data_IF_381839724997
#
_entry.id   IF_381839724997
#
_cell.length_a   1.000
_cell.length_b   1.000
_cell.length_c   1.000
_cell.angle_alpha   90.00
_cell.angle_beta   90.00
_cell.angle_gamma   90.00
#
_symmetry.space_group_name_H-M   'P 1'
#
loop_
_entity.id
_entity.type
_entity.pdbx_description
1 polymer ?
#
# COMPACT_ATOMS: atom_id res chain seq x y z
N UNK A 1 -11.47 28.13 5.58
CA UNK A 1 -10.44 27.31 6.68
C UNK A 1 -9.50 26.06 5.55
N UNK A 2 -8.21 26.43 6.14
CA UNK A 2 -7.20 25.34 5.80
C UNK A 2 -8.18 24.27 5.81
N UNK A 3 -8.52 23.01 4.83
CA UNK A 3 -8.72 21.86 5.10
C UNK A 3 -7.31 20.91 5.38
N UNK A 4 -7.35 20.20 5.81
CA UNK A 4 -6.49 19.23 6.45
C UNK A 4 -6.94 18.07 7.28
N UNK A 5 -6.62 16.83 6.46
CA UNK A 5 -7.53 15.80 6.92
C UNK A 5 -6.48 14.61 6.76
N UNK A 6 -6.34 13.38 7.83
CA UNK A 6 -5.26 12.40 7.76
C UNK A 6 -6.04 11.19 7.77
N UNK A 7 -5.71 10.32 7.47
CA UNK A 7 -6.32 9.47 7.35
C UNK A 7 -5.66 7.74 7.29
N UNK A 8 -5.23 7.18 8.18
CA UNK A 8 -4.21 5.86 8.68
C UNK A 8 -5.55 4.77 8.03
N UNK A 9 -4.78 3.79 6.99
CA UNK A 9 -5.58 2.36 6.26
C UNK A 9 -4.68 1.77 6.55
N UNK A 10 -5.14 0.42 7.35
CA UNK A 10 -4.04 -0.28 7.07
C UNK A 10 -4.00 -1.88 5.99
N UNK A 11 -3.60 -1.89 5.21
CA UNK A 11 -3.60 -3.21 3.89
C UNK A 11 -4.15 -4.02 4.68
N UNK A 12 -4.92 -4.89 3.76
CA UNK A 12 -5.27 -6.59 4.09
C UNK A 12 -4.45 -7.32 3.21
N UNK A 13 -4.26 -7.82 3.79
CA UNK A 13 -2.98 -9.58 2.98
C UNK A 13 -4.14 -10.18 2.45
N UNK A 14 -3.49 -9.93 0.78
CA UNK A 14 -4.08 -10.78 -0.15
C UNK A 14 -3.71 -12.07 -0.21
N UNK A 15 -4.71 -13.07 -1.18
CA UNK A 15 -3.81 -14.68 -0.87
C UNK A 15 -2.51 -14.63 -1.20
N UNK A 16 -2.07 -13.96 -1.94
CA UNK A 16 -0.56 -14.24 -2.68
C UNK A 16 0.19 -13.82 -1.67
N UNK A 17 -0.09 -12.26 -0.96
CA UNK A 17 0.68 -12.18 0.58
C UNK A 17 0.51 -13.50 1.35
N UNK A 18 -0.49 -13.91 1.69
CA UNK A 18 -0.33 -15.45 2.46
C UNK A 18 0.46 -16.24 2.31
N UNK A 19 0.50 -16.70 0.44
CA UNK A 19 1.54 -17.50 0.28
C UNK A 19 2.58 -17.46 0.41
N UNK A 20 3.33 -15.85 0.02
CA UNK A 20 4.59 -15.62 0.28
C UNK A 20 4.73 -16.01 1.63
N UNK A 21 3.96 -15.40 2.77
CA UNK A 21 4.15 -15.44 3.76
C UNK A 21 4.28 -16.95 5.03
N UNK A 22 3.60 -17.83 4.05
CA UNK A 22 3.43 -19.46 3.96
C UNK A 22 4.80 -20.16 3.60
N UNK A 23 5.53 -19.41 2.28
CA UNK A 23 6.56 -19.64 1.64
C UNK A 23 7.52 -19.38 2.54
N UNK A 24 7.51 -17.95 3.12
CA UNK A 24 8.91 -18.07 3.82
C UNK A 24 8.70 -18.46 5.42
N UNK A 25 7.77 -18.94 5.95
CA UNK A 25 7.87 -20.03 7.03
C UNK A 25 8.39 -21.50 6.81
N UNK A 26 7.74 -22.07 5.34
CA UNK A 26 8.33 -23.48 5.10
C UNK A 26 10.02 -23.19 4.43
N UNK A 27 10.67 -22.00 3.99
CA UNK A 27 11.55 -22.43 4.08
C UNK A 27 12.83 -22.11 4.87
N UNK A 28 12.57 -21.25 6.47
CA UNK A 28 13.04 -20.88 7.05
C UNK A 28 12.66 -22.18 7.97
N UNK A 29 11.85 -23.24 8.20
CA UNK A 29 11.97 -24.65 8.48
C UNK A 29 13.04 -25.11 8.05
N UNK A 30 12.87 -25.38 6.60
CA UNK A 30 13.87 -26.21 6.23
C UNK A 30 15.45 -25.53 6.12
N UNK A 31 15.62 -24.50 6.05
CA UNK A 31 17.09 -23.99 6.57
C UNK A 31 17.46 -24.12 8.40
N UNK A 32 16.76 -23.93 9.28
CA UNK A 32 16.30 -24.32 10.21
C UNK A 32 16.70 -26.06 10.09
N UNK A 33 16.13 -26.93 9.97
CA UNK A 33 16.59 -28.24 9.99
C UNK A 33 17.79 -28.20 9.39
N UNK A 34 18.24 -28.15 8.57
CA UNK A 34 19.80 -28.19 7.79
C UNK A 34 20.80 -28.03 8.49
N UNK A 35 20.52 -26.22 8.83
CA UNK A 35 21.65 -25.91 9.73
C UNK A 35 21.55 -26.32 11.25
N UNK A 36 20.51 -27.22 11.91
CA UNK A 36 20.40 -27.21 12.99
C UNK A 36 20.52 -28.78 13.52
N UNK A 37 20.95 -29.85 12.24
CA UNK A 37 20.79 -31.36 12.50
C UNK A 37 21.78 -31.60 11.32
N UNK A 38 21.74 -31.45 9.62
CA UNK A 38 22.23 -32.09 8.62
C UNK A 38 23.71 -31.03 9.12
N UNK A 39 24.13 -29.86 9.40
CA UNK A 39 25.42 -29.41 9.17
C UNK A 39 26.32 -29.73 10.27
N UNK A 40 25.44 -29.94 11.71
CA UNK A 40 26.71 -30.45 12.71
C UNK A 40 27.43 -31.54 12.79
N UNK A 41 26.02 -32.30 12.00
CA UNK A 41 26.17 -34.09 11.77
C UNK A 41 27.35 -34.73 10.59
N UNK A 42 27.36 -33.47 9.30
CA UNK A 42 28.78 -33.78 8.82
C UNK A 42 29.92 -32.95 9.12
N UNK A 43 30.09 -31.88 9.81
CA UNK A 43 30.64 -31.17 10.10
C UNK A 43 31.18 -30.63 11.56
N UNK A 44 31.19 -31.42 12.55
CA UNK A 44 30.77 -30.98 13.92
C UNK A 44 31.74 -29.91 14.72
N UNK A 45 32.97 -29.65 14.08
CA UNK A 45 33.45 -28.50 14.74
C UNK A 45 32.85 -26.79 14.23
N UNK A 46 31.73 -27.50 13.47
CA UNK A 46 30.64 -25.57 12.88
C UNK A 46 29.37 -26.10 14.24
N UNK A 47 29.19 -26.75 15.31
CA UNK A 47 28.34 -26.96 15.79
C UNK A 47 27.92 -25.88 16.63
N UNK A 48 29.01 -24.87 16.84
CA UNK A 48 28.35 -23.44 17.80
C UNK A 48 27.93 -22.59 16.51
N UNK A 49 28.46 -22.57 15.14
CA UNK A 49 28.09 -21.64 14.16
C UNK A 49 26.90 -21.99 13.62
N UNK A 50 26.06 -23.26 13.91
CA UNK A 50 25.30 -23.52 13.32
C UNK A 50 23.52 -23.29 14.63
N UNK A 51 24.34 -23.11 15.62
CA UNK A 51 23.35 -22.02 16.44
C UNK A 51 23.07 -20.50 15.88
N UNK A 52 23.92 -19.95 15.46
CA UNK A 52 24.10 -18.13 15.25
C UNK A 52 23.41 -18.78 13.41
N UNK A 53 23.25 -19.73 12.73
CA UNK A 53 22.64 -19.83 11.64
C UNK A 53 21.42 -19.85 11.65
N UNK A 54 20.42 -20.47 12.62
CA UNK A 54 19.46 -20.48 12.94
C UNK A 54 18.57 -19.58 13.32
N UNK A 55 19.56 -18.95 14.56
CA UNK A 55 18.94 -17.66 15.09
C UNK A 55 18.64 -16.85 14.35
N UNK A 56 19.80 -16.25 13.45
CA UNK A 56 19.69 -15.83 12.19
C UNK A 56 18.59 -15.77 10.75
N UNK A 57 18.33 -17.53 10.68
CA UNK A 57 17.20 -17.62 9.51
C UNK A 57 16.04 -17.19 10.27
N UNK A 58 15.62 -17.40 11.96
CA UNK A 58 14.25 -16.88 12.52
C UNK A 58 14.32 -15.48 12.38
N UNK A 59 15.29 -14.50 12.90
CA UNK A 59 15.33 -13.09 12.55
C UNK A 59 15.10 -12.87 11.04
N UNK A 60 15.72 -13.07 10.14
CA UNK A 60 15.57 -13.30 8.84
C UNK A 60 13.86 -12.89 8.55
N UNK A 61 13.57 -14.18 8.56
CA UNK A 61 12.25 -14.94 8.76
C UNK A 61 11.14 -13.70 9.28
N UNK A 62 11.39 -13.40 10.80
CA UNK A 62 10.74 -12.39 11.05
C UNK A 62 10.72 -11.19 10.78
N UNK A 63 11.72 -10.67 10.32
CA UNK A 63 11.93 -8.91 10.13
C UNK A 63 11.78 -9.22 8.15
N UNK A 64 11.10 -10.99 7.32
CA UNK A 64 10.79 -10.41 6.47
C UNK A 64 9.35 -10.45 6.53
N UNK A 65 8.88 -11.06 7.33
CA UNK A 65 6.84 -11.48 7.53
C UNK A 65 6.47 -9.91 8.28
N UNK A 66 7.19 -9.42 9.35
CA UNK A 66 7.29 -8.15 9.77
C UNK A 66 7.12 -6.85 8.44
N UNK A 67 7.70 -6.73 7.79
CA UNK A 67 7.97 -5.77 6.44
C UNK A 67 7.01 -6.08 5.53
N UNK A 68 6.08 -7.16 5.92
CA UNK A 68 4.81 -7.05 4.99
C UNK A 68 3.85 -6.63 5.51
N UNK A 69 3.49 -6.31 6.83
CA UNK A 69 2.41 -5.73 7.58
C UNK A 69 2.66 -3.93 6.96
N UNK A 70 1.54 -3.52 6.20
CA UNK A 70 1.91 -2.46 5.64
C UNK A 70 0.52 -1.07 6.04
N UNK A 71 0.43 0.17 6.23
CA UNK A 71 -0.41 0.79 6.64
C UNK A 71 0.13 1.58 5.59
N UNK A 72 -0.95 2.41 4.88
CA UNK A 72 -1.32 3.92 4.14
C UNK A 72 -1.62 5.13 4.73
N UNK A 73 -1.14 6.28 4.61
CA UNK A 73 -1.32 7.37 5.07
C UNK A 73 -1.40 8.01 4.56
N UNK A 74 -2.83 9.27 4.11
CA UNK A 74 -3.23 9.80 3.37
C UNK A 74 -3.30 11.26 4.40
N UNK A 75 -2.55 12.11 3.35
CA UNK A 75 -2.86 13.59 4.04
C UNK A 75 -3.23 14.46 2.87
N UNK A 76 -4.25 14.97 2.93
CA UNK A 76 -5.02 15.91 2.20
C UNK A 76 -5.02 17.34 3.03
N UNK A 77 -4.67 18.00 2.42
CA UNK A 77 -3.53 19.59 2.74
C UNK A 77 -3.78 20.60 1.85
N UNK A 78 -5.39 21.43 1.87
CA UNK A 78 -5.60 22.90 0.88
C UNK A 78 -5.26 22.33 -0.82
N UNK A 79 -5.46 21.02 -1.22
CA UNK A 79 -5.48 21.01 -2.80
C UNK A 79 -4.63 19.68 -2.59
N UNK A 80 -3.35 19.82 -2.08
CA UNK A 80 -2.27 18.57 -2.13
C UNK A 80 -2.84 17.11 -1.38
N UNK A 81 -2.81 16.20 -1.96
CA UNK A 81 -2.68 14.86 -1.45
C UNK A 81 -1.85 13.99 -1.54
N UNK A 82 -1.01 13.84 -0.29
CA UNK A 82 0.14 12.86 0.22
C UNK A 82 -0.44 11.46 0.13
N UNK A 83 0.46 10.56 0.00
CA UNK A 83 0.42 8.97 0.19
C UNK A 83 1.38 8.44 0.82
N UNK A 84 1.51 7.89 2.09
CA UNK A 84 2.49 7.74 2.88
C UNK A 84 2.77 6.56 3.11
N UNK A 85 3.15 5.24 2.53
CA UNK A 85 3.34 3.82 3.23
C UNK A 85 4.17 3.78 4.75
N UNK A 86 3.59 3.25 5.64
CA UNK A 86 4.04 2.85 6.91
C UNK A 86 4.24 1.21 6.89
N UNK A 87 5.56 0.77 6.74
CA UNK A 87 5.92 -0.43 7.16
C UNK A 87 6.43 -0.89 8.74
N UNK A 88 5.18 -1.79 9.33
CA UNK A 88 5.41 -2.54 10.64
C UNK A 88 5.82 -1.20 11.02
N UNK A 89 4.61 -0.16 11.71
CA UNK A 89 5.29 0.89 12.20
C UNK A 89 6.26 1.69 12.74
N UNK A 90 7.22 1.61 12.06
CA UNK A 90 8.88 1.91 12.34
C UNK A 90 9.37 2.48 11.18
N UNK A 91 8.98 2.69 9.97
CA UNK A 91 9.09 3.62 8.60
C UNK A 91 7.91 3.85 7.45
N UNK A 92 8.30 5.09 7.59
CA UNK A 92 7.61 5.64 6.57
C UNK A 92 7.78 6.33 5.68
N UNK A 93 7.43 5.90 4.00
CA UNK A 93 8.00 6.07 2.91
C UNK A 93 6.82 6.92 2.15
N UNK A 94 7.60 7.82 1.77
CA UNK A 94 6.42 8.52 0.65
C UNK A 94 6.22 8.07 -0.66
N UNK A 95 4.91 7.59 -0.98
CA UNK A 95 4.85 6.80 -2.27
C UNK A 95 4.75 7.87 -3.05
N UNK A 96 4.13 9.24 -3.17
CA UNK A 96 3.46 9.81 -4.12
C UNK A 96 2.86 11.08 -3.18
N UNK A 97 3.24 12.03 -4.02
CA UNK A 97 2.49 13.46 -4.06
C UNK A 97 1.72 14.31 -5.07
N UNK A 98 0.38 14.91 -4.96
CA UNK A 98 0.04 14.98 -6.01
C UNK A 98 -0.87 16.21 -5.66
N UNK A 99 -1.45 17.12 -6.84
CA UNK A 99 -2.05 18.24 -6.55
C UNK A 99 -3.30 17.37 -6.87
N UNK A 100 -4.55 18.00 -6.54
CA UNK A 100 -5.85 17.44 -6.38
C UNK A 100 -6.53 18.20 -8.30
N UNK A 101 -6.14 19.39 -8.21
CA UNK A 101 -6.35 19.64 -9.71
C UNK A 101 -5.84 19.08 -10.69
N UNK A 102 -4.66 18.14 -11.06
CA UNK A 102 -4.38 17.41 -11.66
C UNK A 102 -4.91 16.11 -11.69
N UNK A 103 -5.78 15.74 -10.72
CA UNK A 103 -6.72 14.45 -11.13
C UNK A 103 -7.52 14.50 -12.55
N UNK A 104 -7.17 14.06 -13.04
CA UNK A 104 -8.10 13.47 -14.68
C UNK A 104 -9.24 12.65 -14.51
N UNK A 105 -9.05 11.36 -13.65
CA UNK A 105 -10.34 10.92 -13.46
C UNK A 105 -10.24 10.31 -11.84
N UNK A 106 -11.45 10.39 -11.52
CA UNK A 106 -11.70 9.69 -10.06
C UNK A 106 -13.17 8.56 -10.12
N UNK A 107 -13.16 7.63 -8.99
CA UNK A 107 -14.16 7.16 -8.80
C UNK A 107 -13.98 5.88 -7.71
N UNK A 108 -15.35 5.25 -7.81
CA UNK A 108 -15.04 3.89 -7.25
C UNK A 108 -14.36 2.92 -8.55
N UNK A 109 -13.20 1.88 -7.53
CA UNK A 109 -12.38 1.33 -8.16
C UNK A 109 -13.21 -0.30 -8.56
N UNK A 110 -13.32 -0.44 -9.85
CA UNK A 110 -13.34 -1.68 -10.90
C UNK A 110 -12.24 -2.21 -11.43
N UNK A 111 -11.90 -3.16 -11.15
CA UNK A 111 -10.54 -3.81 -11.55
C UNK A 111 -10.96 -4.05 -13.17
N UNK A 112 -12.15 -4.52 -13.53
CA UNK A 112 -12.69 -4.61 -15.13
C UNK A 112 -12.60 -3.00 -16.52
N UNK A 113 -12.41 -1.84 -15.70
CA UNK A 113 -12.43 -1.14 -16.20
C UNK A 113 -10.97 -0.50 -16.30
N UNK A 114 -10.14 -1.08 -15.73
CA UNK A 114 -8.51 -0.64 -15.25
C UNK A 114 -7.72 -2.09 -16.35
N UNK A 115 -8.24 -3.21 -16.99
CA UNK A 115 -7.75 -4.06 -17.18
C UNK A 115 -6.87 -3.86 -18.23
N UNK A 116 -7.73 -3.53 -19.33
CA UNK A 116 -7.27 -3.12 -20.77
C UNK A 116 -6.42 -1.66 -20.62
N UNK A 117 -6.67 -0.90 -20.01
CA UNK A 117 -5.86 0.54 -19.70
C UNK A 117 -4.60 0.17 -19.11
N UNK A 118 -3.57 1.43 -20.38
CA UNK A 118 -2.50 1.10 -19.72
C UNK A 118 -1.98 1.98 -18.62
N UNK A 119 -0.96 2.00 -17.85
CA UNK A 119 -0.48 3.26 -16.88
C UNK A 119 0.73 3.26 -16.94
N UNK A 120 1.93 4.23 -16.90
CA UNK A 120 2.96 4.19 -16.99
C UNK A 120 3.46 3.50 -15.04
N UNK A 121 2.18 3.97 -14.20
CA UNK A 121 2.70 3.46 -12.26
C UNK A 121 1.59 3.01 -12.26
N UNK A 122 1.46 1.74 -11.31
CA UNK A 122 0.22 1.08 -10.74
C UNK A 122 0.72 1.29 -9.33
N UNK A 123 -0.11 2.26 -8.75
CA UNK A 123 0.48 2.51 -7.07
C UNK A 123 -1.04 1.55 -6.20
N UNK A 124 -0.91 0.73 -5.83
CA UNK A 124 -1.82 0.45 -4.51
C UNK A 124 -1.58 0.51 -3.49
N UNK A 125 -2.35 1.39 -2.99
CA UNK A 125 -2.23 1.97 -1.65
C UNK A 125 -3.86 1.95 -1.42
N UNK A 126 -4.96 0.67 -1.47
CA UNK A 126 -6.06 0.44 -0.70
C UNK A 126 -5.94 -0.46 0.10
N UNK A 127 -6.82 -0.66 1.33
CA UNK A 127 -7.44 -1.56 2.31
C UNK A 127 -7.02 -2.78 1.33
N UNK A 128 -8.09 -3.18 0.73
CA UNK A 128 -8.35 -4.29 -0.20
C UNK A 128 -9.04 -3.75 -1.84
N UNK A 129 -8.31 -3.84 -2.72
CA UNK A 129 -8.77 -3.66 -4.38
C UNK A 129 -9.82 -3.76 -4.79
N UNK A 130 -10.40 -5.34 -4.31
CA UNK A 130 -12.03 -6.04 -4.47
C UNK A 130 -12.92 -5.48 -3.31
N UNK A 131 -12.58 -4.32 -2.55
CA UNK A 131 -13.69 -4.12 -1.56
C UNK A 131 -14.08 -2.56 -1.95
N UNK A 132 -15.56 -2.71 -2.06
CA UNK A 132 -16.48 -1.77 -2.53
C UNK A 132 -16.42 -0.25 -1.84
N UNK A 133 -15.29 0.17 -0.90
CA UNK A 133 -15.09 1.21 -0.38
C UNK A 133 -13.32 1.42 -1.02
N UNK A 134 -13.02 0.60 -2.07
CA UNK A 134 -11.76 0.99 -3.03
C UNK A 134 -12.61 2.19 -3.87
N UNK A 135 -11.55 3.24 -4.14
CA UNK A 135 -11.49 4.40 -5.08
C UNK A 135 -10.29 4.59 -5.75
N UNK A 136 -10.29 4.93 -7.09
CA UNK A 136 -9.07 5.17 -7.70
C UNK A 136 -8.87 6.65 -7.66
N UNK A 137 -7.89 7.21 -8.36
CA UNK A 137 -8.00 8.49 -9.69
C UNK A 137 -6.73 7.95 -10.62
N UNK A 138 -6.61 9.22 -11.38
CA UNK A 138 -5.50 8.71 -12.67
C UNK A 138 -5.20 10.49 -12.93
N UNK A 139 -3.79 10.54 -13.13
CA UNK A 139 -3.12 11.74 -13.23
C UNK A 139 -2.02 11.41 -14.37
N UNK A 140 -1.27 12.43 -14.70
CA UNK A 140 -0.13 12.64 -15.42
C UNK A 140 0.83 13.10 -14.13
N UNK A 141 1.96 12.41 -13.64
CA UNK A 141 2.20 13.23 -13.08
C UNK A 141 3.84 13.23 -13.68
N UNK A 142 4.10 14.56 -12.94
CA UNK A 142 5.69 14.29 -13.44
C UNK A 142 7.20 13.39 -13.55
N UNK A 143 7.04 12.74 -12.74
CA UNK A 143 8.15 12.11 -12.69
C UNK A 143 7.65 10.95 -13.04
N UNK A 144 6.46 9.87 -12.74
CA UNK A 144 6.17 8.82 -12.95
C UNK A 144 4.73 8.51 -14.07
N UNK A 145 4.60 9.54 -15.43
CA UNK A 145 4.11 9.84 -16.31
C UNK A 145 2.36 9.34 -15.95
N UNK A 146 2.07 8.76 -16.67
CA UNK A 146 0.08 8.26 -16.40
C UNK A 146 -0.17 7.56 -15.25
N UNK A 147 -0.20 7.83 -14.21
CA UNK A 147 -0.74 6.95 -13.17
C UNK A 147 -1.91 6.37 -12.62
N UNK A 148 -2.15 4.92 -12.15
CA UNK A 148 -3.05 4.86 -11.55
C UNK A 148 -3.18 4.75 -9.95
N UNK A 149 -3.78 5.71 -9.42
CA UNK A 149 -3.79 5.24 -7.45
C UNK A 149 -4.52 4.43 -7.16
N UNK A 150 -4.70 3.44 -6.73
CA UNK A 150 -5.82 3.05 -5.87
C UNK A 150 -5.96 3.37 -4.45
N UNK A 151 -6.96 3.79 -3.33
CA UNK A 151 -7.16 3.93 -2.53
C UNK A 151 -8.29 3.79 -1.50
N UNK A 152 -8.33 3.59 0.13
CA UNK A 152 -9.49 3.72 0.53
C UNK A 152 -10.03 4.67 1.44
N UNK A 153 -10.54 5.58 0.94
CA UNK A 153 -10.84 7.07 1.57
C UNK A 153 -11.57 7.49 2.51
N UNK A 154 -11.80 7.64 3.20
CA UNK A 154 -13.14 7.96 4.24
C UNK A 154 -13.82 8.83 3.42
N UNK A 155 -14.91 9.18 4.24
CA UNK A 155 -15.93 10.68 3.68
C UNK A 155 -15.19 12.08 4.36
N UNK A 156 -14.47 12.22 5.10
CA UNK A 156 -13.72 13.28 5.37
C UNK A 156 -12.82 13.30 4.69
N UNK A 157 -11.73 12.53 4.16
CA UNK A 157 -10.90 12.55 2.93
C UNK A 157 -11.89 13.30 1.47
N UNK A 158 -12.92 12.33 1.52
CA UNK A 158 -12.97 12.74 -0.29
C UNK A 158 -13.59 13.93 0.07
N UNK A 159 -14.42 14.59 1.28
CA UNK A 159 -15.01 15.82 1.41
C UNK A 159 -13.94 16.93 1.27
N UNK A 160 -12.16 16.19 1.54
CA UNK A 160 -11.45 16.94 1.69
C UNK A 160 -10.63 17.71 0.31
N UNK A 161 -10.98 16.53 -0.69
CA UNK A 161 -10.46 16.62 -1.47
C UNK A 161 -11.54 17.15 -2.68
N UNK A 162 -12.93 17.31 -2.56
CA UNK A 162 -13.71 17.78 -3.79
C UNK A 162 -13.31 19.00 -4.01
N UNK A 163 -13.18 19.92 -3.64
CA UNK A 163 -13.04 21.71 -3.35
C UNK A 163 -12.31 21.61 -4.40
N UNK A 164 -10.74 20.98 -4.23
CA UNK A 164 -9.51 21.04 -5.07
C UNK A 164 -9.86 20.35 -6.39
N UNK A 165 -10.50 19.27 -6.53
CA UNK A 165 -10.49 18.43 -8.04
C UNK A 165 -11.24 19.74 -9.29
N UNK A 166 -11.06 19.58 -10.30
CA UNK A 166 -12.13 19.71 -11.43
C UNK A 166 -13.40 20.03 -11.50
N UNK A 167 -14.03 21.17 -11.76
CA UNK A 167 -15.47 21.23 -11.37
C UNK A 167 -15.98 20.25 -12.26
N UNK A 168 -15.58 19.74 -13.51
CA UNK A 168 -16.64 18.72 -13.97
C UNK A 168 -16.58 17.26 -13.57
N UNK A 169 -15.48 16.86 -12.95
CA UNK A 169 -14.78 15.75 -12.53
C UNK A 169 -16.04 15.73 -10.87
N UNK A 170 -15.97 17.13 -10.39
CA UNK A 170 -16.73 16.79 -8.78
C UNK A 170 -18.12 16.65 -8.78
N UNK A 171 -18.77 16.85 -10.13
CA UNK A 171 -20.13 16.68 -11.26
C UNK A 171 -20.14 15.25 -11.36
N UNK A 172 -19.43 14.51 -12.04
CA UNK A 172 -19.20 13.36 -12.37
C UNK A 172 -19.10 12.19 -11.23
N UNK A 173 -18.36 12.60 -10.44
CA UNK A 173 -18.08 11.90 -9.36
C UNK A 173 -18.78 11.89 -8.05
N UNK A 174 -19.49 13.20 -7.73
CA UNK A 174 -20.36 13.13 -6.58
C UNK A 174 -22.16 14.05 -6.83
N UNK A 175 -22.00 13.86 -8.16
CA UNK A 175 -23.29 14.11 -8.89
C UNK A 175 -23.56 15.96 -8.26
N UNK A 176 -24.82 15.83 -8.60
CA UNK A 176 -25.27 17.61 -8.39
C UNK A 176 -25.48 18.06 -7.05
N UNK A 177 -25.17 17.17 -6.55
CA UNK A 177 -25.28 17.74 -4.99
C UNK A 177 -23.58 18.36 -4.45
N UNK A 178 -22.68 18.10 -5.42
CA UNK A 178 -21.30 18.24 -4.67
C UNK A 178 -20.82 19.72 -4.47
N UNK A 179 -21.59 20.71 -4.99
CA UNK A 179 -21.81 22.02 -5.04
C UNK A 179 -22.81 22.79 -3.45
N UNK A 180 -23.39 21.75 -2.69
CA UNK A 180 -24.59 21.83 -1.49
C UNK A 180 -23.08 21.83 -0.29
N UNK A 181 -22.62 23.10 -0.26
CA UNK A 181 -21.98 23.52 1.63
C UNK A 181 -23.24 23.13 2.55
N UNK A 182 -23.62 22.47 2.99
CA UNK A 182 -24.29 22.16 4.23
C UNK A 182 -22.99 22.90 5.44
#
# INVERSE_FOLDING_TARGET
>A
MDVFVEQIVKKRNTTKDIAVIVGIILAALILCFVFAIILPALVPILGTLSLFLVAGTIFGAYWLISSMNLEFEYAATNGDLTVDKIIHRRKRKRVINLDSKDIETMGKYKAADHAQKRYDKRINAARDENAEDCWYLTMRHNQFGNILLTFSPDERTLSALKPFIKRQLAVEVFGRDAFRRT
#
